data_IF_398218320435
#
_entry.id   IF_398218320435
#
_cell.length_a   1.000
_cell.length_b   1.000
_cell.length_c   1.000
_cell.angle_alpha   90.00
_cell.angle_beta   90.00
_cell.angle_gamma   90.00
#
_symmetry.space_group_name_H-M   'P 1'
#
loop_
_entity.id
_entity.type
_entity.pdbx_description
1 polymer ?
#
# COMPACT_ATOMS: atom_id res chain seq x y z
N UNK A 1 15.36 53.07 35.88
CA UNK A 1 15.94 53.28 34.46
C UNK A 1 15.70 52.31 33.52
N UNK A 2 16.13 52.29 32.42
CA UNK A 2 16.28 51.35 31.27
C UNK A 2 15.32 49.90 31.37
N UNK A 3 14.40 50.27 30.09
CA UNK A 3 13.78 49.26 29.54
C UNK A 3 13.86 49.15 28.08
N UNK A 4 14.70 47.80 27.68
CA UNK A 4 14.56 47.51 26.40
C UNK A 4 15.34 46.37 26.09
N UNK A 5 14.31 44.79 26.44
CA UNK A 5 14.88 43.96 25.83
C UNK A 5 14.69 43.78 24.34
N UNK A 6 15.24 43.52 23.37
CA UNK A 6 15.28 42.82 22.00
C UNK A 6 15.19 41.39 22.47
N UNK A 7 13.65 40.94 21.52
CA UNK A 7 13.05 39.76 21.54
C UNK A 7 14.09 39.30 20.46
N UNK A 8 15.17 38.45 20.56
CA UNK A 8 16.20 37.70 19.48
C UNK A 8 15.24 35.85 19.39
N UNK A 9 14.36 36.41 18.66
CA UNK A 9 13.31 35.13 18.04
C UNK A 9 13.96 34.07 16.94
N UNK A 10 14.58 33.01 17.45
CA UNK A 10 15.23 31.80 16.51
C UNK A 10 14.03 31.12 15.51
N UNK A 11 14.65 31.60 14.73
CA UNK A 11 14.45 31.21 12.85
C UNK A 11 14.13 29.24 13.11
N UNK A 12 12.81 29.76 13.08
CA UNK A 12 12.67 27.69 13.12
C UNK A 12 12.63 27.59 11.44
N UNK A 13 13.21 26.44 11.36
CA UNK A 13 13.66 26.05 9.86
C UNK A 13 12.53 25.20 10.07
N UNK A 14 11.47 24.77 8.67
CA UNK A 14 10.43 23.95 8.74
C UNK A 14 11.11 22.57 8.10
N UNK A 15 11.18 21.77 8.61
CA UNK A 15 11.22 19.97 7.67
C UNK A 15 11.36 19.75 6.51
N UNK A 16 12.46 20.26 5.22
CA UNK A 16 11.93 19.48 4.03
C UNK A 16 12.39 17.97 3.83
N UNK A 17 11.06 17.27 3.80
CA UNK A 17 11.30 15.95 2.81
C UNK A 17 11.03 16.59 1.37
N UNK A 18 12.62 15.72 0.91
CA UNK A 18 13.14 16.15 0.20
C UNK A 18 12.00 16.69 -1.33
N UNK A 19 12.23 17.45 -1.30
CA UNK A 19 11.53 18.66 -2.66
C UNK A 19 12.27 17.88 -4.37
N UNK A 20 12.19 17.11 -4.54
CA UNK A 20 13.09 16.48 -5.35
C UNK A 20 12.68 16.87 -6.84
N UNK A 21 11.44 17.79 -7.27
CA UNK A 21 11.04 18.14 -8.11
C UNK A 21 11.43 19.74 -8.50
N UNK A 22 12.12 20.15 -10.01
CA UNK A 22 12.98 21.16 -10.59
C UNK A 22 11.60 21.77 -10.34
N UNK A 23 11.03 21.80 -9.99
CA UNK A 23 9.55 23.13 -10.45
C UNK A 23 9.43 23.94 -9.36
N UNK A 24 9.85 23.21 -7.61
CA UNK A 24 10.42 24.10 -6.70
C UNK A 24 11.21 24.97 -6.98
N UNK A 25 12.10 25.13 -7.47
CA UNK A 25 13.12 26.24 -7.85
C UNK A 25 12.18 27.55 -8.09
N UNK A 26 10.99 27.19 -8.97
CA UNK A 26 10.55 28.29 -9.56
C UNK A 26 8.75 28.85 -8.80
N UNK A 27 8.44 28.18 -8.11
CA UNK A 27 7.02 27.99 -7.01
C UNK A 27 7.16 28.31 -6.06
N UNK A 28 6.55 28.75 -5.35
CA UNK A 28 6.49 29.34 -3.78
C UNK A 28 5.56 28.61 -3.24
N UNK A 29 4.76 27.64 -2.38
CA UNK A 29 4.36 27.13 -1.73
C UNK A 29 3.44 28.35 -0.20
N UNK A 30 2.16 28.66 -0.41
CA UNK A 30 1.75 29.03 1.01
C UNK A 30 0.53 28.70 1.11
N UNK A 31 -0.56 29.17 2.20
CA UNK A 31 -1.68 28.47 2.56
C UNK A 31 -2.86 29.96 2.17
N UNK A 32 -3.87 29.66 1.94
CA UNK A 32 -4.29 30.29 1.89
C UNK A 32 -5.80 30.57 3.38
N UNK A 33 -6.25 31.35 3.38
CA UNK A 33 -7.16 31.91 4.91
C UNK A 33 -8.01 30.94 5.36
N UNK A 34 -8.46 29.71 4.07
CA UNK A 34 -9.01 28.54 4.18
C UNK A 34 -8.16 27.81 4.56
N UNK A 35 -7.08 27.76 4.33
CA UNK A 35 -6.32 26.29 5.19
C UNK A 35 -5.74 25.61 4.03
N UNK A 36 -5.91 26.52 2.53
CA UNK A 36 -5.98 25.27 1.45
C UNK A 36 -4.09 25.40 1.19
N UNK A 37 -4.00 24.76 0.40
CA UNK A 37 -2.24 24.94 -0.27
C UNK A 37 -2.43 25.82 -1.29
N UNK A 38 -1.45 27.19 -1.33
CA UNK A 38 -1.55 27.75 -2.55
C UNK A 38 -0.08 27.28 -3.41
N UNK A 39 -0.12 27.72 -4.54
CA UNK A 39 1.21 27.71 -5.28
C UNK A 39 1.42 28.83 -5.93
N UNK A 40 2.61 29.67 -6.09
CA UNK A 40 2.64 30.82 -6.73
C UNK A 40 4.08 30.77 -7.41
N UNK A 41 3.35 31.05 -8.69
CA UNK A 41 4.52 31.09 -10.00
C UNK A 41 5.24 32.50 -9.69
N UNK A 42 6.68 32.36 -9.34
CA UNK A 42 7.55 33.58 -9.16
C UNK A 42 7.82 34.73 -10.08
N UNK A 43 7.98 33.96 -11.51
CA UNK A 43 7.53 35.15 -12.71
C UNK A 43 6.42 35.85 -13.11
N UNK A 44 5.58 35.57 -12.68
CA UNK A 44 3.67 36.31 -12.86
C UNK A 44 3.19 36.39 -11.80
N UNK A 45 3.45 36.28 -10.70
CA UNK A 45 2.86 36.03 -9.61
C UNK A 45 1.42 35.31 -9.56
N UNK A 46 1.03 34.77 -10.80
CA UNK A 46 -0.17 33.94 -10.31
C UNK A 46 -0.09 32.87 -9.77
N UNK A 47 -1.24 32.54 -8.43
CA UNK A 47 -1.68 31.48 -7.83
C UNK A 47 -2.59 30.93 -7.83
N UNK A 48 -2.13 29.53 -7.85
CA UNK A 48 -3.75 28.82 -8.07
C UNK A 48 -3.59 28.29 -6.70
N UNK A 49 -5.01 27.76 -6.42
CA UNK A 49 -5.64 27.11 -5.32
C UNK A 49 -5.57 25.82 -5.39
N UNK A 50 -5.01 24.74 -4.84
CA UNK A 50 -4.91 23.43 -4.87
C UNK A 50 -4.71 22.79 -6.50
N UNK A 51 -3.87 21.78 -5.98
CA UNK A 51 -3.75 20.91 -7.63
C UNK A 51 -2.89 20.99 -7.64
N UNK A 52 -1.57 20.69 -6.88
CA UNK A 52 -0.08 20.65 -6.62
C UNK A 52 0.53 21.08 -7.93
N UNK A 53 2.12 20.77 -7.58
CA UNK A 53 3.23 20.98 -8.07
C UNK A 53 2.89 20.78 -9.41
N UNK A 54 2.66 19.66 -10.63
CA UNK A 54 2.41 19.57 -11.39
C UNK A 54 1.53 20.43 -12.25
N UNK A 55 0.48 21.21 -11.61
CA UNK A 55 -0.23 22.28 -12.73
C UNK A 55 0.73 23.59 -13.02
N UNK A 56 1.36 24.02 -11.91
CA UNK A 56 2.99 24.47 -12.10
C UNK A 56 3.83 24.13 -13.15
N UNK A 57 3.96 23.19 -13.36
CA UNK A 57 4.93 22.62 -14.45
C UNK A 57 3.95 23.03 -15.84
N UNK A 58 3.07 22.85 -15.97
CA UNK A 58 1.98 22.97 -16.93
C UNK A 58 2.46 24.79 -17.52
N UNK A 59 1.74 24.94 -16.70
CA UNK A 59 1.90 26.71 -16.59
C UNK A 59 3.16 27.27 -17.05
N UNK A 60 4.56 26.57 -16.17
CA UNK A 60 5.72 26.90 -16.79
C UNK A 60 6.22 26.76 -17.78
N UNK A 61 6.07 25.15 -18.45
CA UNK A 61 6.52 25.24 -19.41
C UNK A 61 6.14 25.57 -20.33
N UNK A 62 4.73 26.39 -20.21
CA UNK A 62 3.82 27.36 -21.31
C UNK A 62 2.84 26.76 -21.92
N UNK A 63 2.51 25.16 -21.53
CA UNK A 63 1.49 24.84 -22.32
C UNK A 63 0.00 25.18 -21.74
N UNK A 64 -0.87 25.16 -22.61
CA UNK A 64 -2.24 25.78 -22.62
C UNK A 64 -2.86 24.03 -21.00
N UNK A 65 -3.87 24.53 -20.46
CA UNK A 65 -4.42 24.06 -19.67
C UNK A 65 -5.19 24.35 -18.50
N UNK A 66 -5.77 23.88 -17.57
CA UNK A 66 -6.57 24.52 -15.99
C UNK A 66 -6.09 26.25 -15.70
N UNK A 67 -4.47 25.97 -15.99
CA UNK A 67 -4.17 27.30 -15.96
C UNK A 67 -3.49 28.17 -16.96
N UNK A 68 -3.74 29.40 -17.59
CA UNK A 68 -2.77 29.85 -18.37
C UNK A 68 -1.28 30.21 -18.65
N UNK A 69 -0.88 29.71 -19.59
CA UNK A 69 0.74 29.71 -19.43
C UNK A 69 0.98 30.80 -19.49
N UNK A 70 2.67 30.75 -18.35
CA UNK A 70 3.53 32.13 -17.85
C UNK A 70 3.64 32.73 -19.29
N UNK A 71 4.03 33.89 -19.65
CA UNK A 71 4.72 34.56 -20.46
C UNK A 71 6.40 35.11 -20.12
N UNK A 72 6.34 35.27 -19.30
CA UNK A 72 7.75 35.60 -18.39
C UNK A 72 8.68 34.73 -17.78
N UNK A 73 8.53 32.95 -18.29
CA UNK A 73 9.30 32.18 -17.78
C UNK A 73 10.26 32.43 -18.74
N UNK A 74 11.56 32.13 -18.81
CA UNK A 74 12.68 32.05 -19.12
C UNK A 74 12.64 30.82 -20.46
N UNK A 75 13.30 30.63 -21.42
CA UNK A 75 13.60 29.86 -22.41
C UNK A 75 14.07 28.44 -22.05
N UNK A 76 15.34 28.46 -21.29
CA UNK A 76 15.63 27.02 -20.30
C UNK A 76 15.00 26.68 -18.97
N UNK A 77 14.22 27.56 -18.80
CA UNK A 77 13.05 26.90 -17.86
C UNK A 77 12.23 26.44 -18.34
N UNK A 78 10.98 27.09 -19.37
CA UNK A 78 10.18 26.09 -20.23
C UNK A 78 10.50 25.20 -20.69
N UNK A 79 11.82 24.51 -21.45
CA UNK A 79 12.25 23.61 -21.90
C UNK A 79 12.96 22.66 -20.84
N UNK A 80 13.35 22.48 -19.53
CA UNK A 80 13.39 21.86 -18.32
C UNK A 80 11.90 21.51 -17.86
N UNK A 81 10.95 22.31 -17.94
CA UNK A 81 9.94 22.00 -17.20
C UNK A 81 8.64 20.98 -18.28
N UNK A 82 9.25 21.10 -19.35
CA UNK A 82 8.51 20.49 -20.74
C UNK A 82 9.03 18.94 -20.69
N UNK A 83 10.56 18.86 -20.43
CA UNK A 83 10.79 17.52 -20.07
C UNK A 83 10.91 16.68 -19.52
N UNK A 84 10.46 17.65 -18.14
CA UNK A 84 10.08 17.02 -16.92
C UNK A 84 8.27 16.71 -17.36
N UNK A 85 7.77 17.08 -18.45
CA UNK A 85 6.38 16.62 -18.40
C UNK A 85 5.87 15.42 -20.02
N UNK A 86 7.48 15.55 -20.43
CA UNK A 86 7.64 15.01 -21.42
C UNK A 86 7.56 13.44 -20.73
N UNK A 87 8.85 13.40 -19.71
CA UNK A 87 9.43 12.31 -18.96
C UNK A 87 8.20 11.57 -18.27
N UNK A 88 7.28 12.36 -17.42
CA UNK A 88 6.57 12.18 -17.06
C UNK A 88 4.88 11.47 -18.14
N UNK A 89 4.83 11.86 -19.22
CA UNK A 89 4.03 11.40 -20.32
C UNK A 89 4.81 10.12 -20.63
N UNK A 90 6.22 9.96 -20.31
CA UNK A 90 6.71 8.87 -21.02
C UNK A 90 6.86 7.61 -20.16
N UNK A 91 6.81 7.70 -18.82
CA UNK A 91 6.09 7.01 -17.86
C UNK A 91 4.75 6.80 -17.82
N UNK A 92 4.10 7.65 -18.38
CA UNK A 92 2.44 7.24 -18.33
C UNK A 92 2.33 6.99 -19.65
N UNK A 93 3.13 6.25 -20.75
CA UNK A 93 3.21 6.16 -22.19
C UNK A 93 2.32 4.74 -21.68
N UNK A 94 1.05 4.67 -21.96
CA UNK A 94 0.03 3.77 -21.31
C UNK A 94 0.86 1.59 -21.96
N UNK A 95 0.56 0.72 -21.36
CA UNK A 95 -0.15 0.23 -20.84
C UNK A 95 -1.04 -0.64 -22.61
N UNK A 96 -1.50 0.42 -23.36
CA UNK A 96 -1.71 -0.06 -24.84
C UNK A 96 -0.95 -0.76 -25.74
N UNK A 97 -0.10 -0.33 -25.78
CA UNK A 97 1.17 -0.89 -26.25
C UNK A 97 1.88 -2.17 -25.78
N UNK A 98 1.84 -2.45 -24.62
CA UNK A 98 1.55 -3.81 -24.12
C UNK A 98 0.30 -4.86 -23.85
N UNK A 99 -0.63 -4.33 -24.17
CA UNK A 99 -2.02 -4.47 -24.87
C UNK A 99 -1.71 -5.56 -25.71
N UNK A 100 -1.84 -5.18 -26.88
CA UNK A 100 -1.28 -5.76 -28.62
C UNK A 100 -0.26 -7.09 -28.65
N UNK A 101 0.96 -6.55 -27.98
CA UNK A 101 2.15 -7.67 -27.78
C UNK A 101 1.09 -9.30 -27.02
N UNK A 102 0.38 -9.33 -26.32
CA UNK A 102 0.22 -10.17 -26.01
C UNK A 102 -0.71 -11.43 -25.90
N UNK A 103 -2.01 -10.28 -26.92
CA UNK A 103 -3.49 -10.88 -27.63
C UNK A 103 -2.39 -11.55 -28.53
N UNK A 104 -1.26 -11.92 -29.42
CA UNK A 104 -1.07 -13.06 -30.31
C UNK A 104 -0.74 -14.22 -29.47
N UNK A 105 -0.36 -13.58 -28.55
CA UNK A 105 -0.05 -15.37 -27.92
C UNK A 105 -1.08 -16.01 -27.42
N UNK A 106 -1.89 -15.72 -26.44
CA UNK A 106 -2.84 -15.70 -25.94
C UNK A 106 -4.00 -16.80 -27.10
N UNK A 107 -4.32 -15.94 -28.66
CA UNK A 107 -4.78 -16.56 -28.93
C UNK A 107 -4.09 -17.75 -30.05
N UNK A 108 -3.08 -18.03 -30.26
CA UNK A 108 -2.12 -18.74 -30.84
C UNK A 108 -1.86 -20.12 -29.98
N UNK A 109 -1.65 -19.45 -28.19
CA UNK A 109 -1.82 -20.75 -27.71
C UNK A 109 -3.06 -21.74 -27.86
N UNK A 110 -4.47 -20.79 -27.86
CA UNK A 110 -5.94 -21.72 -28.18
C UNK A 110 -5.57 -22.27 -30.06
N UNK A 111 -4.98 -21.88 -30.30
CA UNK A 111 -5.10 -22.47 -31.67
C UNK A 111 -4.12 -23.95 -32.11
N UNK A 112 -3.01 -23.56 -31.44
CA UNK A 112 -1.94 -24.33 -31.26
C UNK A 112 -2.62 -25.92 -30.27
N UNK A 113 -3.34 -25.69 -29.06
CA UNK A 113 -3.92 -26.84 -28.39
C UNK A 113 -4.60 -26.79 -29.37
N UNK A 114 -5.49 -26.31 -30.08
CA UNK A 114 -6.86 -26.74 -31.10
C UNK A 114 -7.84 -26.32 -30.03
N UNK A 115 -9.02 -25.37 -30.81
CA UNK A 115 -9.82 -24.81 -30.16
C UNK A 115 -11.04 -25.55 -29.88
N UNK A 116 -11.29 -26.76 -30.25
CA UNK A 116 -11.60 -27.65 -29.34
C UNK A 116 -11.56 -29.07 -28.31
N UNK A 117 -10.37 -28.21 -28.04
CA UNK A 117 -9.03 -28.76 -26.79
C UNK A 117 -9.70 -28.16 -25.61
N UNK A 118 -9.74 -26.65 -25.83
CA UNK A 118 -10.00 -25.87 -24.60
C UNK A 118 -10.93 -25.70 -24.38
N UNK A 119 -11.40 -25.33 -23.05
CA UNK A 119 -12.67 -25.41 -22.40
C UNK A 119 -12.55 -23.90 -21.31
N UNK A 120 -11.54 -23.89 -21.14
CA UNK A 120 -11.11 -22.75 -19.97
C UNK A 120 -10.24 -22.06 -20.05
N UNK A 121 -9.93 -20.68 -20.17
CA UNK A 121 -8.33 -20.08 -19.70
C UNK A 121 -8.89 -19.35 -18.41
N UNK A 122 -7.55 -19.28 -17.56
CA UNK A 122 -7.52 -18.51 -16.95
C UNK A 122 -6.63 -17.48 -16.73
N UNK A 123 -6.15 -16.22 -16.53
CA UNK A 123 -4.91 -15.26 -16.54
C UNK A 123 -5.47 -14.26 -15.31
N UNK A 124 -4.10 -13.94 -15.43
CA UNK A 124 -4.36 -12.86 -14.48
C UNK A 124 -5.08 -11.47 -13.92
N UNK A 125 -5.18 -10.73 -13.17
CA UNK A 125 -6.42 -9.85 -13.34
C UNK A 125 -6.24 -8.37 -13.61
N UNK A 126 -4.53 -8.25 -14.16
CA UNK A 126 -3.53 -7.01 -15.15
C UNK A 126 -4.62 -6.48 -16.01
N UNK A 127 -4.72 -5.55 -16.41
CA UNK A 127 -5.92 -4.68 -17.55
C UNK A 127 -5.40 -5.55 -18.71
N UNK A 128 -4.23 -6.00 -19.23
CA UNK A 128 -3.93 -6.36 -20.44
C UNK A 128 -4.72 -7.73 -20.70
N UNK A 129 -4.35 -8.61 -19.24
CA UNK A 129 -5.22 -9.92 -19.21
C UNK A 129 -6.75 -10.00 -19.68
N UNK A 130 -6.91 -8.78 -18.96
CA UNK A 130 -8.80 -9.05 -18.95
C UNK A 130 -9.02 -8.58 -20.17
N UNK A 131 -8.66 -7.83 -20.72
CA UNK A 131 -8.86 -7.44 -21.97
C UNK A 131 -8.40 -8.41 -22.75
N UNK A 132 -7.30 -9.38 -23.00
CA UNK A 132 -7.35 -10.64 -23.53
C UNK A 132 -8.51 -11.53 -23.37
N UNK A 133 -8.62 -11.53 -22.20
CA UNK A 133 -9.76 -12.79 -21.83
C UNK A 133 -10.94 -12.96 -22.49
N UNK A 134 -11.17 -10.79 -22.01
CA UNK A 134 -12.86 -10.86 -23.00
C UNK A 134 -12.91 -11.34 -24.26
N UNK A 135 -11.64 -10.65 -25.27
CA UNK A 135 -11.57 -11.24 -26.83
C UNK A 135 -11.63 -12.78 -27.20
N UNK A 136 -10.92 -13.33 -26.00
CA UNK A 136 -11.17 -14.92 -26.57
C UNK A 136 -12.39 -15.17 -26.02
N UNK A 137 -13.24 -14.74 -25.08
CA UNK A 137 -14.37 -15.53 -24.57
C UNK A 137 -15.63 -14.69 -26.14
N UNK A 138 -14.78 -13.62 -26.88
CA UNK A 138 -15.48 -13.00 -28.05
C UNK A 138 -15.76 -13.93 -29.32
N UNK A 139 -14.50 -14.04 -29.52
CA UNK A 139 -13.61 -14.96 -30.23
C UNK A 139 -14.13 -16.49 -30.43
N UNK A 140 -14.27 -16.97 -29.73
CA UNK A 140 -14.54 -18.63 -29.21
C UNK A 140 -15.85 -18.63 -28.31
N UNK A 141 -16.79 -18.73 -28.31
CA UNK A 141 -17.88 -19.18 -27.50
C UNK A 141 -17.91 -20.68 -26.91
N UNK A 142 -17.08 -21.37 -27.00
CA UNK A 142 -17.06 -22.34 -26.12
C UNK A 142 -16.13 -22.60 -25.03
N UNK A 143 -14.94 -21.36 -25.56
CA UNK A 143 -14.26 -21.33 -24.45
C UNK A 143 -14.40 -20.22 -23.61
N UNK A 144 -14.66 -20.38 -21.99
CA UNK A 144 -14.80 -19.77 -21.22
C UNK A 144 -13.51 -18.68 -21.05
N UNK A 145 -13.71 -17.74 -19.79
CA UNK A 145 -12.58 -16.73 -19.20
C UNK A 145 -12.97 -16.46 -18.11
N UNK A 146 -12.06 -16.85 -17.15
CA UNK A 146 -12.15 -16.13 -15.56
C UNK A 146 -11.09 -15.42 -14.90
N UNK A 147 -10.85 -14.57 -14.61
CA UNK A 147 -9.33 -13.94 -13.95
C UNK A 147 -8.80 -14.96 -12.79
N UNK A 148 -7.96 -14.78 -12.42
CA UNK A 148 -6.85 -15.98 -11.19
C UNK A 148 -7.84 -15.40 -10.11
N UNK A 149 -8.60 -16.38 -9.23
CA UNK A 149 -8.87 -16.84 -8.14
C UNK A 149 -8.56 -16.04 -7.02
N UNK A 150 -6.95 -16.40 -6.81
CA UNK A 150 -6.12 -16.10 -5.66
C UNK A 150 -6.06 -14.73 -6.17
N UNK A 151 -5.81 -14.14 -6.95
CA UNK A 151 -5.91 -12.94 -7.06
C UNK A 151 -7.07 -12.00 -6.63
N UNK A 152 -7.84 -11.96 -6.99
CA UNK A 152 -9.43 -11.41 -6.22
C UNK A 152 -9.60 -11.79 -5.00
N UNK A 153 -9.00 -13.02 -4.52
CA UNK A 153 -9.61 -12.95 -2.49
C UNK A 153 -8.46 -11.70 -2.50
N UNK A 154 -7.38 -12.45 -2.72
CA UNK A 154 -6.24 -10.83 -2.06
C UNK A 154 -7.37 -9.63 -2.00
N UNK A 155 -7.43 -9.16 -2.99
CA UNK A 155 -7.90 -7.64 -3.51
C UNK A 155 -9.03 -7.70 -2.65
N UNK A 156 -10.13 -8.72 -2.54
CA UNK A 156 -11.18 -8.28 -1.06
C UNK A 156 -10.31 -8.31 0.44
N UNK A 157 -9.58 -9.41 0.82
CA UNK A 157 -8.52 -9.41 1.87
C UNK A 157 -8.24 -7.20 1.78
N UNK A 158 -7.40 -6.91 0.54
CA UNK A 158 -7.21 -5.68 0.80
C UNK A 158 -7.75 -4.16 0.45
N UNK A 159 -9.20 -4.14 0.38
CA UNK A 159 -10.33 -3.82 0.52
C UNK A 159 -10.68 -3.31 1.94
N UNK A 160 -10.97 -4.82 2.85
CA UNK A 160 -11.05 -4.79 3.81
C UNK A 160 -9.89 -4.23 4.70
N UNK A 161 -7.98 -3.76 4.20
CA UNK A 161 -6.98 -3.69 4.88
C UNK A 161 -7.76 -1.95 4.99
N UNK A 162 -7.78 -1.50 3.54
CA UNK A 162 -8.40 0.10 3.89
C UNK A 162 -9.42 0.62 5.09
N UNK A 163 -10.00 -0.22 5.51
CA UNK A 163 -11.12 0.29 6.32
C UNK A 163 -10.27 0.79 7.82
N UNK A 164 -10.32 1.74 7.96
CA UNK A 164 -9.74 2.73 9.30
C UNK A 164 -9.13 2.27 10.55
N UNK A 165 -10.08 1.07 11.10
CA UNK A 165 -10.21 0.75 12.05
C UNK A 165 -9.32 -0.63 12.21
N UNK A 166 -9.27 -1.37 10.72
CA UNK A 166 -8.63 -2.44 10.43
C UNK A 166 -7.09 -2.15 10.44
N UNK A 167 -6.80 -0.67 9.45
CA UNK A 167 -5.85 -0.50 9.22
C UNK A 167 -4.70 0.19 10.26
N UNK A 168 -5.55 0.45 11.44
CA UNK A 168 -4.83 1.24 12.64
C UNK A 168 -4.69 -0.16 13.48
N UNK A 169 -5.30 -1.10 13.30
CA UNK A 169 -5.01 -2.48 14.16
C UNK A 169 -3.74 -2.99 13.49
N UNK A 170 -4.15 -3.39 12.37
CA UNK A 170 -2.55 -3.62 11.41
C UNK A 170 -1.10 -2.82 11.68
N UNK A 171 -1.61 -1.62 11.87
CA UNK A 171 -0.52 -0.60 11.87
C UNK A 171 0.18 -0.85 13.70
N UNK A 172 -0.34 -0.78 14.20
CA UNK A 172 -0.48 -0.94 16.21
C UNK A 172 0.62 -2.54 15.96
N UNK A 173 -0.34 -3.53 15.41
CA UNK A 173 0.29 -4.84 15.65
C UNK A 173 2.17 -5.24 14.77
N UNK A 174 2.43 -4.14 13.84
CA UNK A 174 3.37 -4.24 13.22
C UNK A 174 4.40 -3.41 13.75
N UNK A 175 4.22 -2.35 14.44
CA UNK A 175 4.62 -1.58 15.72
C UNK A 175 5.27 -2.51 16.81
N UNK A 176 4.41 -3.66 17.02
CA UNK A 176 4.78 -4.09 18.19
C UNK A 176 6.06 -5.52 17.71
N UNK A 177 5.69 -6.36 16.29
CA UNK A 177 6.32 -7.16 15.47
C UNK A 177 7.80 -6.48 15.36
N UNK A 178 7.76 -5.53 15.09
CA UNK A 178 8.99 -5.11 14.42
C UNK A 178 9.82 -4.43 15.74
N UNK A 179 9.16 -3.81 16.26
CA UNK A 179 9.96 -3.79 18.08
C UNK A 179 10.74 -4.88 18.49
N UNK A 180 9.37 -5.78 18.56
CA UNK A 180 10.30 -7.30 19.03
C UNK A 180 11.50 -7.79 18.07
N UNK A 181 10.99 -8.13 16.62
CA UNK A 181 12.09 -8.66 15.84
C UNK A 181 13.19 -7.56 15.60
N UNK A 182 14.12 -6.57 15.88
CA UNK A 182 14.66 -5.81 16.05
C UNK A 182 15.75 -5.64 16.93
N UNK A 183 15.06 -6.67 17.85
CA UNK A 183 15.82 -6.99 19.23
C UNK A 183 15.70 -8.35 19.66
N UNK A 184 17.29 -8.88 19.09
CA UNK A 184 17.79 -10.28 19.22
C UNK A 184 17.26 -10.60 20.91
N UNK A 185 17.32 -9.82 22.07
CA UNK A 185 16.90 -10.16 23.18
C UNK A 185 15.51 -10.67 23.67
N UNK A 186 14.90 -9.72 23.12
CA UNK A 186 13.44 -10.13 22.93
C UNK A 186 13.06 -11.30 22.43
N UNK A 187 13.67 -11.41 21.18
CA UNK A 187 13.29 -12.78 20.40
C UNK A 187 13.98 -13.91 21.33
N UNK A 188 15.23 -14.21 21.96
CA UNK A 188 15.84 -14.96 22.21
C UNK A 188 14.33 -15.14 23.58
N UNK A 189 14.47 -14.22 23.91
CA UNK A 189 13.18 -14.59 25.21
C UNK A 189 11.82 -15.64 24.74
N UNK A 190 11.14 -14.82 23.94
CA UNK A 190 10.07 -15.29 23.23
C UNK A 190 10.26 -16.93 23.03
N UNK A 191 11.42 -17.28 22.14
CA UNK A 191 12.06 -18.30 21.53
C UNK A 191 12.20 -19.28 22.83
N UNK A 192 11.96 -19.16 24.37
CA UNK A 192 11.80 -20.04 24.99
C UNK A 192 10.82 -20.60 25.45
N UNK A 193 9.74 -19.52 24.94
CA UNK A 193 8.61 -20.17 25.68
C UNK A 193 7.46 -21.47 24.57
N UNK A 194 6.65 -21.96 25.10
CA UNK A 194 6.34 -23.46 24.82
C UNK A 194 5.22 -22.73 23.48
N UNK A 195 5.27 -23.43 22.71
CA UNK A 195 4.60 -23.01 21.48
C UNK A 195 5.06 -22.23 20.52
N UNK A 196 6.42 -21.62 20.11
CA UNK A 196 6.66 -20.79 19.94
C UNK A 196 7.27 -21.05 17.67
N UNK A 197 6.77 -21.01 17.58
CA UNK A 197 6.99 -21.65 16.22
C UNK A 197 7.30 -19.95 15.08
N UNK A 198 8.81 -20.45 15.09
CA UNK A 198 9.15 -18.90 14.46
C UNK A 198 8.43 -18.53 13.24
N UNK A 199 8.34 -17.09 12.94
CA UNK A 199 8.13 -15.87 12.36
C UNK A 199 6.55 -15.23 12.43
N UNK A 200 6.60 -14.36 13.22
CA UNK A 200 5.30 -13.49 12.87
C UNK A 200 6.37 -12.97 11.82
N UNK A 201 5.34 -12.88 10.47
CA UNK A 201 6.38 -12.57 9.12
C UNK A 201 6.18 -10.94 9.06
N UNK A 202 7.54 -10.34 8.99
CA UNK A 202 7.50 -8.75 8.21
C UNK A 202 6.72 -8.88 7.03
N UNK A 203 5.81 -8.49 6.87
CA UNK A 203 4.83 -8.81 5.67
C UNK A 203 5.43 -8.45 4.40
N UNK A 204 5.23 -9.83 3.59
CA UNK A 204 5.67 -8.98 2.06
C UNK A 204 4.58 -9.24 1.37
N UNK A 205 4.69 -8.14 0.63
CA UNK A 205 3.58 -7.56 -0.83
C UNK A 205 2.32 -8.11 -0.99
N UNK A 206 1.58 -9.02 0.13
CA UNK A 206 0.77 -9.48 -0.60
C UNK A 206 -0.74 -9.31 0.82
N UNK A 207 -2.13 -8.43 0.43
CA UNK A 207 -3.09 -7.91 1.81
C UNK A 207 -3.03 -9.44 2.55
N UNK A 208 -3.31 -10.32 2.32
CA UNK A 208 -3.46 -11.52 2.71
C UNK A 208 -2.17 -12.11 3.95
N UNK A 209 -1.25 -11.51 3.64
CA UNK A 209 0.11 -11.62 4.55
C UNK A 209 -0.03 -10.83 5.93
N UNK A 210 -0.63 -9.72 5.64
CA UNK A 210 -1.29 -8.52 7.03
C UNK A 210 -2.56 -9.48 7.84
N UNK A 211 -3.03 -10.26 7.41
CA UNK A 211 -3.83 -10.30 8.22
C UNK A 211 -3.65 -12.12 8.41
N UNK A 212 -2.65 -12.73 7.97
CA UNK A 212 -1.77 -13.61 8.77
C UNK A 212 -0.64 -13.27 9.65
N UNK A 213 -0.03 -12.02 9.52
CA UNK A 213 0.76 -11.55 10.53
C UNK A 213 -0.05 -11.28 11.65
N UNK A 214 -1.39 -10.43 11.86
CA UNK A 214 -2.26 -10.05 12.61
C UNK A 214 -2.69 -11.26 13.54
N UNK A 215 -3.03 -12.64 12.82
CA UNK A 215 -3.57 -13.76 13.37
C UNK A 215 -2.32 -14.25 14.15
N UNK A 216 -0.91 -14.27 13.75
CA UNK A 216 0.26 -14.87 14.73
C UNK A 216 0.33 -14.41 15.72
N UNK A 217 0.66 -12.75 15.69
CA UNK A 217 0.72 -11.84 16.81
C UNK A 217 -0.50 -11.78 17.93
N UNK A 218 -1.64 -11.87 17.27
CA UNK A 218 -2.56 -12.49 18.53
C UNK A 218 -2.41 -13.80 18.72
N UNK A 219 -2.08 -15.01 18.13
CA UNK A 219 -1.81 -16.33 18.62
C UNK A 219 -0.49 -16.20 20.27
N UNK A 220 -0.03 -14.77 19.70
CA UNK A 220 1.53 -14.53 20.95
C UNK A 220 1.09 -13.39 22.28
N UNK A 221 -0.31 -13.05 21.88
CA UNK A 221 -0.50 -12.05 22.99
C UNK A 221 -0.10 -12.47 24.57
N UNK A 222 -0.36 -13.43 24.78
CA UNK A 222 -0.54 -14.34 26.65
C UNK A 222 1.35 -14.16 26.45
N UNK A 223 2.55 -14.45 25.42
CA UNK A 223 3.45 -14.54 25.60
C UNK A 223 3.98 -13.12 25.53
N UNK A 224 3.45 -12.05 24.84
CA UNK A 224 4.13 -10.42 24.42
C UNK A 224 4.15 -9.72 26.15
N UNK A 225 2.55 -10.31 26.79
CA UNK A 225 2.42 -9.59 27.85
C UNK A 225 3.14 -9.78 29.17
N UNK A 226 3.56 -11.20 29.29
CA UNK A 226 4.32 -12.37 30.61
C UNK A 226 5.88 -11.49 29.68
N UNK A 227 6.05 -11.13 28.76
CA UNK A 227 7.32 -10.39 28.17
C UNK A 227 7.75 -8.85 28.78
N UNK A 228 6.91 -8.03 28.62
CA UNK A 228 6.49 -7.01 28.82
C UNK A 228 6.26 -6.51 30.03
N UNK A 229 5.68 -7.50 31.32
CA UNK A 229 5.10 -7.39 32.66
C UNK A 229 6.61 -8.27 33.86
N UNK A 230 7.37 -9.12 32.62
CA UNK A 230 8.40 -9.66 33.24
C UNK A 230 9.47 -8.82 34.12
N UNK A 231 10.19 -9.21 35.11
CA UNK A 231 10.95 -8.45 35.83
C UNK A 231 12.42 -8.08 34.73
N UNK A 232 12.97 -8.87 34.15
CA UNK A 232 13.82 -8.97 33.73
C UNK A 232 13.64 -7.85 32.07
N UNK A 233 12.77 -7.54 31.82
CA UNK A 233 12.30 -6.43 31.16
C UNK A 233 12.19 -5.30 31.83
N UNK A 234 11.49 -4.86 32.57
CA UNK A 234 11.32 -3.72 33.29
C UNK A 234 12.45 -3.29 34.00
N UNK A 235 13.25 -4.11 34.59
CA UNK A 235 14.33 -3.07 35.17
C UNK A 235 15.52 -3.29 33.49
N UNK A 236 15.19 -3.74 32.25
CA UNK A 236 16.44 -3.80 31.09
C UNK A 236 16.15 -1.93 31.00
N UNK A 237 17.39 -1.90 30.28
CA UNK A 237 17.09 -0.74 29.18
C UNK A 237 16.42 -0.63 28.26
N UNK A 238 15.46 -1.43 28.11
CA UNK A 238 14.42 -1.11 27.03
C UNK A 238 13.21 -0.99 27.19
N UNK A 239 12.76 -1.35 28.84
CA UNK A 239 11.65 -0.82 29.10
C UNK A 239 11.53 1.36 29.37
N UNK A 240 13.11 1.65 29.29
CA UNK A 240 13.09 3.37 29.45
C UNK A 240 13.06 4.09 28.59
N UNK A 241 13.16 3.03 27.62
CA UNK A 241 13.05 3.57 25.69
C UNK A 241 11.61 3.85 25.34
N UNK A 242 11.43 5.69 24.96
CA UNK A 242 10.56 5.99 24.58
C UNK A 242 9.12 5.15 23.84
N UNK A 243 9.86 4.53 22.76
CA UNK A 243 9.14 4.16 21.93
C UNK A 243 8.33 2.73 22.90
N UNK A 244 9.73 1.84 23.58
CA UNK A 244 9.25 0.87 24.53
C UNK A 244 7.38 1.41 25.02
N UNK A 245 7.67 2.66 25.74
CA UNK A 245 6.62 3.08 26.29
C UNK A 245 5.40 2.60 25.47
N UNK A 246 5.27 3.81 24.22
CA UNK A 246 4.19 3.23 23.02
C UNK A 246 3.79 1.86 23.01
N UNK A 247 4.60 0.97 22.88
CA UNK A 247 4.87 -0.90 22.73
C UNK A 247 4.22 -1.50 23.83
N UNK A 248 4.28 -1.30 24.45
CA UNK A 248 3.97 -1.88 26.19
C UNK A 248 2.43 -0.91 26.14
N UNK A 249 1.95 0.11 25.79
CA UNK A 249 0.80 0.70 25.86
C UNK A 249 -0.38 -0.29 24.88
N UNK A 250 0.42 -0.76 24.26
CA UNK A 250 -0.50 -1.45 22.99
C UNK A 250 -0.68 -3.05 23.18
N UNK A 251 0.77 -3.53 24.02
CA UNK A 251 0.76 -4.67 24.59
C UNK A 251 -0.41 -5.18 25.58
N UNK A 252 -0.63 -4.10 26.52
CA UNK A 252 -1.63 -3.95 27.57
C UNK A 252 -3.35 -3.82 27.14
N UNK A 253 -3.16 -2.90 25.98
CA UNK A 253 -4.65 -3.01 25.49
C UNK A 253 -5.69 -3.97 25.33
N UNK A 254 -6.58 -4.63 25.78
CA UNK A 254 -7.09 -5.34 26.38
C UNK A 254 -8.21 -5.58 24.95
N UNK A 255 -8.57 -3.99 24.11
CA UNK A 255 -9.17 -3.68 23.58
C UNK A 255 -8.82 -4.07 21.68
N UNK A 256 -7.68 -3.99 22.21
CA UNK A 256 -7.13 -4.09 20.41
C UNK A 256 -6.77 -5.32 20.30
N UNK A 257 -6.57 -6.45 21.63
CA UNK A 257 -6.59 -8.37 21.13
C UNK A 257 -7.81 -8.52 21.12
N UNK A 258 -9.07 -8.10 21.61
CA UNK A 258 -10.32 -8.44 21.15
C UNK A 258 -10.68 -7.96 19.68
N UNK A 259 -10.35 -7.01 19.39
CA UNK A 259 -10.22 -5.79 18.17
C UNK A 259 -9.71 -7.17 17.11
N UNK A 260 -8.74 -7.62 17.59
CA UNK A 260 -7.65 -8.56 16.64
C UNK A 260 -8.06 -9.66 16.69
N UNK A 261 -9.03 -10.10 17.25
CA UNK A 261 -9.65 -11.75 17.40
C UNK A 261 -10.57 -11.68 16.29
N UNK A 262 -11.25 -10.65 16.06
CA UNK A 262 -12.80 -10.63 15.96
C UNK A 262 -12.27 -10.12 14.19
N UNK A 263 -11.58 -9.46 13.90
CA UNK A 263 -11.05 -9.18 12.48
C UNK A 263 -10.16 -10.63 11.96
N UNK A 264 -9.83 -11.15 12.85
CA UNK A 264 -8.95 -12.41 12.66
C UNK A 264 -9.70 -13.63 12.09
N UNK A 265 -11.15 -13.87 12.95
CA UNK A 265 -11.88 -14.88 12.42
C UNK A 265 -13.17 -14.61 11.67
N UNK A 266 -13.27 -12.96 11.35
CA UNK A 266 -13.63 -12.54 10.00
C UNK A 266 -13.01 -12.92 8.75
N UNK A 267 -11.79 -12.73 8.72
CA UNK A 267 -10.92 -13.44 7.51
C UNK A 267 -10.64 -14.36 7.50
N UNK A 268 -10.56 -15.28 8.37
CA UNK A 268 -10.00 -16.56 8.32
C UNK A 268 -10.58 -17.45 7.28
N UNK A 269 -12.20 -17.84 7.15
CA UNK A 269 -12.10 -17.97 5.74
C UNK A 269 -12.06 -17.84 4.15
N UNK A 270 -11.59 -16.32 4.37
CA UNK A 270 -10.98 -16.21 2.98
C UNK A 270 -9.08 -16.22 3.30
N UNK A 271 -8.64 -16.13 4.13
CA UNK A 271 -7.25 -16.59 3.94
C UNK A 271 -7.28 -18.44 4.11
N UNK A 272 -7.83 -18.64 4.41
CA UNK A 272 -8.20 -20.11 4.47
C UNK A 272 -8.54 -20.56 2.81
N UNK A 273 -9.46 -20.11 2.62
CA UNK A 273 -9.80 -20.10 0.40
C UNK A 273 -8.74 -19.53 -0.05
N UNK A 274 -8.12 -18.45 -0.04
CA UNK A 274 -7.12 -18.52 -0.78
C UNK A 274 -5.68 -19.41 -0.58
N UNK A 275 -5.35 -19.78 0.62
CA UNK A 275 -4.18 -21.02 0.20
C UNK A 275 -4.56 -22.50 -0.43
N UNK A 276 -6.13 -22.26 -0.45
CA UNK A 276 -6.56 -23.62 -1.39
C UNK A 276 -6.09 -23.31 -2.70
N UNK A 277 -6.78 -22.20 -3.05
CA UNK A 277 -7.03 -21.84 -4.38
C UNK A 277 -5.77 -21.54 -4.99
N UNK A 278 -4.15 -21.09 -4.48
CA UNK A 278 -3.40 -20.44 -5.13
C UNK A 278 -2.05 -21.80 -4.44
N UNK A 279 -2.90 -23.06 -3.80
CA UNK A 279 -1.91 -23.92 -3.65
C UNK A 279 -1.71 -24.78 -5.32
N UNK A 280 -0.52 -25.42 -5.76
CA UNK A 280 -0.49 -26.20 -6.49
C UNK A 280 -0.59 -27.53 -6.64
N UNK A 281 -0.91 -27.78 -5.59
CA UNK A 281 -0.80 -29.59 -5.04
C UNK A 281 -2.15 -30.03 -5.15
N UNK A 282 -3.10 -29.67 -5.66
CA UNK A 282 -4.78 -29.80 -6.32
C UNK A 282 -5.43 -29.17 -6.99
N UNK A 283 -6.23 -29.41 -7.72
CA UNK A 283 -7.35 -28.87 -8.71
C UNK A 283 -8.09 -28.41 -8.07
N UNK A 284 -8.26 -26.63 -7.60
CA UNK A 284 -8.67 -26.02 -7.25
C UNK A 284 -10.13 -25.49 -7.18
N UNK A 285 -10.36 -25.63 -8.57
CA UNK A 285 -11.67 -24.56 -9.66
C UNK A 285 -12.96 -25.42 -8.83
N UNK A 286 -13.26 -26.34 -8.23
CA UNK A 286 -13.98 -26.92 -7.02
C UNK A 286 -14.36 -26.54 -6.34
N UNK A 287 -13.10 -25.99 -5.35
CA UNK A 287 -12.94 -25.66 -4.19
C UNK A 287 -12.89 -23.96 -4.07
N UNK A 288 -13.48 -23.56 -5.20
CA UNK A 288 -13.50 -21.87 -5.71
C UNK A 288 -15.18 -22.04 -5.28
N UNK A 289 -15.62 -22.89 -5.52
CA UNK A 289 -17.14 -22.04 -5.62
C UNK A 289 -17.78 -22.26 -4.34
N UNK A 290 -17.66 -23.42 -3.56
CA UNK A 290 -17.84 -23.89 -1.98
C UNK A 290 -16.90 -22.85 -1.41
N UNK A 291 -16.01 -22.74 -1.54
CA UNK A 291 -14.81 -22.21 -0.89
C UNK A 291 -15.59 -20.00 -0.42
N UNK A 292 -15.90 -20.23 -1.88
CA UNK A 292 -16.45 -18.46 -1.62
C UNK A 292 -17.93 -18.28 -0.80
N UNK A 293 -18.99 -19.67 -0.59
CA UNK A 293 -19.75 -19.66 0.26
C UNK A 293 -19.70 -19.59 1.39
N UNK A 294 -18.46 -20.81 1.95
CA UNK A 294 -18.32 -20.57 2.96
C UNK A 294 -17.80 -19.62 3.50
N UNK A 295 -16.83 -18.73 2.71
CA UNK A 295 -16.50 -17.37 3.10
C UNK A 295 -17.40 -16.11 3.50
N UNK A 296 -18.43 -16.43 2.61
CA UNK A 296 -19.56 -15.78 2.75
C UNK A 296 -20.75 -15.90 4.17
N UNK A 297 -20.76 -17.15 4.54
CA UNK A 297 -21.67 -17.45 5.56
C UNK A 297 -20.87 -17.41 6.84
N UNK A 298 -19.26 -17.40 6.88
CA UNK A 298 -18.59 -17.37 7.88
C UNK A 298 -18.40 -18.75 9.02
N UNK A 299 -18.80 -20.27 7.86
CA UNK A 299 -18.75 -21.38 8.24
C UNK A 299 -17.30 -22.06 7.82
#
# INVERSE_FOLDING_TARGET
>A
MDSSGQNSTSISTPSTRGKTDPAWEHVTEGRAHDGNKTFTCLYCGNTIKSGGINRMKKHLAGNYGEVGPCKKVPADVRFRMEDCLKAIREKKRPIEETYEQFIPYGLEIIEWVGVSNVVHMVTDNGANYVAIGRLINETYKTINWSPRAAHCLNLILGEILKMTHINDLATRASKVTRYVYNRPWLVAWLRKRKGWTKTMHPGATHFATTFIALHTTHKYMHNLKALVTSTNFVDSKYAKEKTAKEIIAIILDNKFWNDCLIIVKIVEPLVRLLRIVDGDVKPSIGYVFEGIYRARTGI
#
